data_IF_671051362252
#
_entry.id   IF_671051362252
#
_cell.length_a   1.000
_cell.length_b   1.000
_cell.length_c   1.000
_cell.angle_alpha   90.00
_cell.angle_beta   90.00
_cell.angle_gamma   90.00
#
_symmetry.space_group_name_H-M   'P 1'
#
loop_
_entity.id
_entity.type
_entity.pdbx_description
1 polymer ?
#
# COMPACT_ATOMS: atom_id res chain seq x y z
N UNK A 1 -24.03 7.47 -20.55
CA UNK A 1 -23.51 8.59 -19.74
C UNK A 1 -24.50 8.19 -18.09
N UNK A 2 -24.07 7.69 -17.20
CA UNK A 2 -24.03 7.53 -15.88
C UNK A 2 -23.67 6.48 -15.57
N UNK A 3 -22.33 6.56 -14.81
CA UNK A 3 -21.55 5.82 -13.68
C UNK A 3 -21.53 6.31 -12.84
N UNK A 4 -22.45 6.30 -11.39
CA UNK A 4 -22.68 6.91 -10.29
C UNK A 4 -21.57 5.68 -9.96
N UNK A 5 -20.11 6.45 -9.37
CA UNK A 5 -19.52 5.57 -8.79
C UNK A 5 -18.83 5.96 -7.23
N UNK A 6 -19.92 5.86 -6.37
CA UNK A 6 -20.52 5.41 -5.36
C UNK A 6 -20.05 4.57 -4.68
N UNK A 7 -18.63 4.77 -4.27
CA UNK A 7 -18.11 3.75 -3.44
C UNK A 7 -18.67 3.51 -2.20
N UNK A 8 -18.99 2.19 -1.97
CA UNK A 8 -19.76 2.04 -0.65
C UNK A 8 -18.88 1.82 0.42
N UNK A 9 -18.31 2.10 1.18
CA UNK A 9 -17.44 1.65 2.40
C UNK A 9 -18.06 0.46 2.68
N UNK A 10 -18.29 -0.87 2.46
CA UNK A 10 -18.86 -1.92 3.05
C UNK A 10 -18.15 -2.12 4.70
N UNK A 11 -18.68 -2.38 5.55
CA UNK A 11 -17.93 -2.15 6.73
C UNK A 11 -18.10 -3.93 7.01
N UNK A 12 -17.13 -5.26 6.65
CA UNK A 12 -17.78 -6.89 6.84
C UNK A 12 -16.53 -7.04 8.08
N UNK A 13 -17.61 -6.79 9.06
CA UNK A 13 -17.55 -7.66 10.59
C UNK A 13 -18.49 -9.26 9.40
N UNK A 14 -17.68 -10.13 9.98
CA UNK A 14 -18.31 -11.98 10.04
C UNK A 14 -18.01 -12.42 8.90
N UNK A 15 -16.72 -13.55 9.25
CA UNK A 15 -17.00 -14.90 9.14
C UNK A 15 -15.81 -15.37 10.25
N UNK A 16 -16.21 -15.81 10.99
CA UNK A 16 -15.48 -16.75 11.98
C UNK A 16 -15.81 -18.33 11.69
N UNK A 17 -14.73 -19.13 11.68
CA UNK A 17 -15.07 -20.26 12.58
C UNK A 17 -13.61 -20.64 13.16
N UNK A 18 -12.99 -20.97 14.26
CA UNK A 18 -12.25 -21.48 15.16
C UNK A 18 -10.97 -21.19 15.23
N UNK A 19 -10.32 -20.81 15.91
CA UNK A 19 -9.23 -21.43 16.79
C UNK A 19 -9.04 -20.12 18.12
N UNK A 20 -8.72 -21.17 19.34
CA UNK A 20 -8.98 -20.50 20.72
C UNK A 20 -8.65 -18.86 21.00
N UNK A 21 -9.32 -18.08 21.37
CA UNK A 21 -9.03 -16.56 21.65
C UNK A 21 -8.39 -17.12 23.57
N UNK A 22 -7.09 -16.67 24.03
CA UNK A 22 -7.05 -16.26 24.93
C UNK A 22 -7.53 -14.81 25.07
N UNK A 23 -7.58 -13.90 25.93
CA UNK A 23 -7.78 -12.36 26.15
C UNK A 23 -6.02 -11.89 25.23
N UNK A 24 -5.83 -11.94 24.08
CA UNK A 24 -4.27 -11.18 23.45
C UNK A 24 -5.03 -9.48 23.82
N UNK A 25 -4.08 -9.09 24.59
CA UNK A 25 -4.10 -7.64 24.95
C UNK A 25 -3.90 -6.47 24.06
N UNK A 26 -4.81 -6.64 22.67
CA UNK A 26 -4.85 -5.61 21.65
C UNK A 26 -4.19 -4.25 21.88
N UNK A 27 -3.21 -3.79 22.08
CA UNK A 27 -2.53 -3.15 21.65
C UNK A 27 -2.44 -2.90 19.92
N UNK A 28 -3.65 -2.04 20.27
CA UNK A 28 -3.53 -1.62 18.36
C UNK A 28 -2.48 -1.21 18.18
N UNK A 29 -1.97 -1.19 16.89
CA UNK A 29 -0.96 0.24 16.59
C UNK A 29 -0.99 1.02 15.88
N UNK A 30 -0.58 2.28 16.54
CA UNK A 30 -0.66 3.69 16.32
C UNK A 30 -1.67 3.66 14.64
N UNK A 31 -1.07 3.17 13.82
CA UNK A 31 -1.50 2.69 12.45
C UNK A 31 -3.08 3.10 12.29
N UNK A 32 -3.50 1.66 13.26
CA UNK A 32 -5.02 1.33 12.98
C UNK A 32 -5.97 2.42 13.93
N UNK A 33 -5.48 3.40 15.01
CA UNK A 33 -6.17 3.91 15.58
C UNK A 33 -6.24 4.82 14.74
N UNK A 34 -4.64 5.82 14.29
CA UNK A 34 -4.69 7.10 13.11
C UNK A 34 -5.45 7.24 11.75
N UNK A 35 -6.42 5.66 11.29
CA UNK A 35 -6.69 5.39 10.38
C UNK A 35 -8.69 5.82 10.72
N UNK A 36 -8.39 4.68 12.07
CA UNK A 36 -9.94 4.97 13.12
C UNK A 36 -10.13 6.39 12.75
N UNK A 37 -9.58 7.04 13.22
CA UNK A 37 -9.55 8.62 13.33
C UNK A 37 -9.54 9.41 12.45
N UNK A 38 -9.63 8.68 11.14
CA UNK A 38 -8.98 9.71 9.82
C UNK A 38 -7.94 10.51 9.52
N UNK A 39 -7.29 10.07 10.68
CA UNK A 39 -6.15 11.32 10.24
C UNK A 39 -5.14 10.33 9.41
N UNK A 40 -5.37 9.23 8.56
CA UNK A 40 -4.54 9.00 7.62
C UNK A 40 -5.38 8.04 6.58
N UNK A 41 -5.01 8.10 5.64
CA UNK A 41 -6.11 7.39 4.20
C UNK A 41 -4.91 6.50 3.46
N UNK A 42 -5.18 5.78 3.02
CA UNK A 42 -5.30 4.54 1.85
C UNK A 42 -5.56 5.23 1.00
N UNK A 43 -5.18 5.17 -0.22
CA UNK A 43 -5.66 5.61 -1.61
C UNK A 43 -5.15 4.16 -2.74
N UNK A 44 -5.60 3.83 -3.42
CA UNK A 44 -5.17 3.24 -4.54
C UNK A 44 -5.12 3.92 -5.84
N UNK A 45 -4.02 4.48 -6.12
CA UNK A 45 -3.70 5.07 -7.79
C UNK A 45 -2.85 4.36 -8.70
N UNK A 46 -3.21 4.84 -10.05
CA UNK A 46 -2.28 4.87 -10.86
C UNK A 46 -2.41 5.92 -11.68
N UNK A 47 -1.52 6.03 -12.78
CA UNK A 47 -1.18 6.86 -13.99
C UNK A 47 -2.37 6.87 -15.20
N UNK A 48 -3.77 6.98 -14.27
CA UNK A 48 -4.92 7.65 -15.10
C UNK A 48 -5.04 8.60 -15.65
N UNK A 49 -3.93 9.65 -15.59
CA UNK A 49 -4.23 11.43 -16.14
C UNK A 49 -4.61 12.14 -15.31
N UNK A 50 -5.40 11.48 -14.37
CA UNK A 50 -5.80 12.75 -13.14
C UNK A 50 -4.78 13.33 -12.67
N UNK A 51 -4.95 14.61 -12.54
CA UNK A 51 -4.05 15.36 -11.45
C UNK A 51 -3.99 15.16 -10.12
N UNK A 52 -5.08 14.79 -9.48
CA UNK A 52 -5.32 14.07 -7.73
C UNK A 52 -3.93 12.82 -7.72
N UNK A 53 -4.12 12.26 -8.90
CA UNK A 53 -3.55 10.72 -8.82
C UNK A 53 -1.77 11.21 -9.15
N UNK A 54 -1.84 11.83 -9.88
CA UNK A 54 -0.44 12.98 -10.52
C UNK A 54 0.32 13.27 -8.99
N UNK A 55 -0.28 13.64 -8.27
CA UNK A 55 0.48 14.76 -7.00
C UNK A 55 0.74 13.54 -5.84
N UNK A 56 -0.01 12.42 -6.01
CA UNK A 56 -0.11 11.11 -5.31
C UNK A 56 1.47 10.65 -5.70
N UNK A 57 1.43 10.56 -6.75
CA UNK A 57 2.24 9.29 -7.67
C UNK A 57 3.96 10.65 -7.32
N UNK A 58 3.70 11.60 -7.62
CA UNK A 58 4.96 12.50 -7.32
C UNK A 58 5.52 12.60 -5.99
N UNK A 59 4.58 12.69 -5.25
CA UNK A 59 5.44 12.36 -3.53
C UNK A 59 5.60 11.01 -3.52
N UNK A 60 5.16 9.61 -3.62
CA UNK A 60 5.26 8.94 -3.65
C UNK A 60 6.74 8.38 -4.48
N UNK A 61 6.98 9.20 -5.52
CA UNK A 61 8.07 9.02 -6.07
C UNK A 61 9.34 9.92 -5.22
N UNK A 62 9.00 11.00 -4.38
CA UNK A 62 9.60 11.51 -3.54
C UNK A 62 10.14 10.35 -2.41
N UNK A 63 9.35 9.73 -1.74
CA UNK A 63 9.56 8.68 -0.58
C UNK A 63 10.15 7.61 -1.22
N UNK A 64 10.12 7.01 -2.41
CA UNK A 64 11.00 6.21 -2.75
C UNK A 64 12.22 6.39 -2.96
N UNK A 65 12.32 7.68 -3.36
CA UNK A 65 13.68 8.42 -3.84
C UNK A 65 14.49 8.76 -2.72
N UNK A 66 14.35 8.87 -1.65
CA UNK A 66 14.37 9.52 -0.64
C UNK A 66 14.83 7.72 0.50
N UNK A 67 14.27 7.22 0.30
CA UNK A 67 14.23 5.38 1.23
C UNK A 67 14.78 4.80 0.58
N UNK A 68 14.95 4.79 -1.12
CA UNK A 68 15.49 3.79 -1.41
C UNK A 68 16.88 4.40 -2.42
N UNK A 69 18.44 4.88 -1.72
CA UNK A 69 19.15 5.64 -2.28
C UNK A 69 19.91 5.08 -3.92
N UNK A 70 20.23 3.44 -3.66
CA UNK A 70 20.44 2.58 -4.14
C UNK A 70 19.87 2.62 -5.76
N UNK A 71 18.68 2.60 -5.88
CA UNK A 71 17.78 2.91 -5.94
C UNK A 71 17.94 4.10 -7.85
N UNK A 72 18.40 4.13 -9.24
CA UNK A 72 18.08 5.04 -10.30
C UNK A 72 17.12 6.21 -9.84
N UNK A 73 17.04 7.29 -9.59
CA UNK A 73 16.33 8.19 -9.46
C UNK A 73 15.48 8.09 -10.92
N UNK A 74 16.03 8.21 -12.13
CA UNK A 74 15.29 7.78 -13.32
C UNK A 74 14.54 6.92 -13.45
N UNK A 75 14.93 5.45 -12.86
CA UNK A 75 14.70 3.79 -12.83
C UNK A 75 12.82 4.35 -12.14
N UNK A 76 13.04 4.56 -10.95
CA UNK A 76 11.85 5.11 -10.07
C UNK A 76 10.76 5.81 -10.09
N UNK A 77 11.45 6.76 -11.10
CA UNK A 77 10.04 7.56 -11.90
C UNK A 77 9.81 6.64 -12.78
N UNK A 78 9.86 6.52 -13.76
CA UNK A 78 9.61 5.65 -14.86
C UNK A 78 8.77 4.92 -14.12
N UNK A 79 8.84 3.87 -13.48
CA UNK A 79 8.26 2.27 -12.80
C UNK A 79 6.52 3.48 -12.01
N UNK A 80 6.77 4.30 -11.29
CA UNK A 80 6.13 4.81 -10.41
C UNK A 80 4.86 5.44 -11.63
N UNK A 81 5.47 6.01 -12.70
CA UNK A 81 3.93 6.59 -13.74
C UNK A 81 4.40 6.39 -14.64
N UNK A 82 4.41 4.69 -14.83
CA UNK A 82 4.24 3.80 -15.52
C UNK A 82 2.53 3.28 -15.83
N UNK A 83 1.74 3.42 -16.62
CA UNK A 83 0.24 2.90 -16.61
C UNK A 83 0.18 1.68 -16.02
N UNK A 84 1.43 0.39 -16.60
CA UNK A 84 1.66 -0.84 -16.05
C UNK A 84 0.89 -1.38 -14.54
N UNK A 85 1.90 -0.18 -13.36
CA UNK A 85 1.82 -0.13 -12.47
C UNK A 85 0.61 0.56 -11.88
N UNK A 86 0.44 0.05 -10.18
CA UNK A 86 -0.35 0.34 -9.16
C UNK A 86 0.53 1.06 -7.94
N UNK A 87 0.21 2.05 -7.51
CA UNK A 87 0.42 2.17 -6.04
C UNK A 87 -0.40 2.45 -5.34
N UNK A 88 -0.19 2.08 -4.19
CA UNK A 88 -1.02 2.03 -2.66
C UNK A 88 -0.37 3.05 -1.80
N UNK A 89 -1.13 4.57 -1.86
CA UNK A 89 -0.20 5.11 -0.82
C UNK A 89 -1.02 4.77 0.49
N UNK A 90 -0.19 5.62 1.70
CA UNK A 90 -0.56 6.00 2.67
C UNK A 90 -0.61 7.69 3.08
N UNK A 91 -1.48 8.38 3.14
CA UNK A 91 -1.73 9.98 2.99
C UNK A 91 -2.15 10.91 4.08
N UNK A 92 -1.62 11.54 4.53
CA UNK A 92 -2.22 12.25 5.69
C UNK A 92 -2.73 13.14 5.52
N UNK A 93 -3.87 13.72 5.81
CA UNK A 93 -4.61 14.50 5.88
C UNK A 93 -3.54 16.20 5.72
N UNK A 94 -4.15 17.20 4.32
CA UNK A 94 -5.06 17.53 3.62
C UNK A 94 -4.11 16.50 2.45
N UNK A 95 -3.07 15.89 2.45
CA UNK A 95 -2.39 15.85 1.25
C UNK A 95 -0.79 15.32 1.22
N UNK A 96 -0.49 14.88 2.21
CA UNK A 96 0.55 14.65 2.38
C UNK A 96 1.09 12.98 2.38
N UNK A 97 1.90 12.63 1.62
CA UNK A 97 2.31 11.39 1.36
C UNK A 97 3.32 10.44 2.32
N UNK A 98 2.58 9.58 3.00
CA UNK A 98 4.08 9.07 4.40
C UNK A 98 4.44 8.26 3.43
N UNK A 99 3.88 7.28 3.16
CA UNK A 99 4.59 6.03 2.21
C UNK A 99 3.55 5.37 1.19
N UNK A 100 3.87 3.90 0.76
CA UNK A 100 3.57 3.34 -0.43
C UNK A 100 3.99 2.16 -0.66
N UNK A 101 3.23 1.42 -1.29
CA UNK A 101 3.78 0.30 -2.18
C UNK A 101 3.34 0.48 -3.60
N UNK A 102 4.70 0.10 -4.81
CA UNK A 102 4.00 0.54 -6.07
C UNK A 102 4.42 -1.00 -6.40
N UNK A 103 3.32 -1.58 -7.17
CA UNK A 103 3.36 -2.98 -7.58
C UNK A 103 2.50 -2.99 -9.28
N UNK A 104 2.98 -4.25 -9.78
CA UNK A 104 2.48 -4.23 -11.02
C UNK A 104 1.49 -5.65 -11.13
N UNK A 105 0.31 -5.73 -11.63
CA UNK A 105 -0.18 -7.00 -11.51
C UNK A 105 -0.29 -7.77 -12.79
N UNK A 106 -0.15 -9.09 -12.67
CA UNK A 106 -0.20 -10.12 -13.91
C UNK A 106 -1.04 -11.18 -13.25
N UNK A 107 -2.48 -10.60 -13.85
CA UNK A 107 -3.77 -11.57 -13.76
C UNK A 107 -3.68 -12.55 -14.71
N UNK A 108 -3.39 -12.96 -15.45
CA UNK A 108 -3.06 -13.92 -16.60
C UNK A 108 -2.27 -15.34 -15.62
N UNK A 109 -1.46 -14.93 -14.56
CA UNK A 109 -0.43 -15.86 -13.81
C UNK A 109 -0.65 -15.59 -12.61
N UNK A 110 -2.01 -14.83 -11.81
CA UNK A 110 -2.00 -15.27 -11.02
C UNK A 110 -1.13 -15.01 -9.90
N UNK A 111 -0.11 -13.83 -10.18
CA UNK A 111 0.55 -13.24 -9.00
C UNK A 111 1.24 -11.50 -9.37
N UNK A 112 1.05 -10.38 -7.90
CA UNK A 112 2.06 -9.45 -8.24
C UNK A 112 3.12 -9.31 -7.74
N UNK A 113 3.86 -8.65 -8.30
CA UNK A 113 5.15 -8.42 -8.35
C UNK A 113 5.27 -6.75 -7.83
N UNK A 114 5.85 -6.89 -6.24
CA UNK A 114 5.76 -5.70 -5.41
C UNK A 114 7.48 -4.98 -6.20
N UNK A 115 7.56 -4.05 -6.49
CA UNK A 115 8.60 -2.67 -7.62
C UNK A 115 9.03 -2.35 -6.16
N UNK A 116 8.23 -1.54 -5.04
CA UNK A 116 8.73 -0.61 -4.26
C UNK A 116 7.92 -0.76 -3.18
N UNK A 117 8.50 -0.56 -2.13
CA UNK A 117 7.82 -0.94 -1.03
C UNK A 117 8.63 0.52 0.44
N UNK A 118 7.98 1.07 0.26
CA UNK A 118 8.80 2.52 1.66
C UNK A 118 8.23 3.12 2.33
N UNK A 119 8.07 3.56 3.33
CA UNK A 119 7.60 4.50 4.49
C UNK A 119 8.69 5.32 4.78
N UNK A 120 8.11 6.68 5.00
CA UNK A 120 9.13 7.70 5.73
C UNK A 120 9.84 6.95 7.21
N UNK A 121 11.10 7.56 7.11
CA UNK A 121 11.62 6.27 8.62
C UNK A 121 11.38 7.30 9.99
N UNK A 122 10.90 8.51 10.27
CA UNK A 122 10.26 8.93 11.08
C UNK A 122 8.62 8.02 11.39
N UNK A 123 8.09 7.73 10.44
CA UNK A 123 6.83 6.90 10.57
C UNK A 123 7.20 5.48 10.18
N UNK A 124 8.14 4.53 10.17
CA UNK A 124 8.02 3.64 10.23
C UNK A 124 7.78 2.28 11.83
N UNK A 125 8.59 3.14 12.96
CA UNK A 125 7.83 2.87 14.31
C UNK A 125 6.08 2.50 14.90
N UNK A 126 5.53 3.46 13.43
CA UNK A 126 3.89 3.03 14.20
C UNK A 126 3.77 2.00 13.66
N UNK A 127 4.31 1.13 12.42
CA UNK A 127 3.87 0.15 11.98
C UNK A 127 3.10 0.34 10.50
N UNK A 128 2.85 1.40 9.87
CA UNK A 128 2.77 1.64 8.87
C UNK A 128 3.23 1.06 7.54
N UNK A 129 4.21 0.10 7.23
CA UNK A 129 4.85 -1.00 6.75
C UNK A 129 3.78 -1.95 6.57
N UNK A 130 3.54 -2.49 7.97
CA UNK A 130 2.68 -3.58 8.20
C UNK A 130 1.26 -3.51 7.89
N UNK A 131 1.03 -1.95 8.25
CA UNK A 131 -0.75 -2.15 7.48
C UNK A 131 -1.09 -1.74 6.16
N UNK A 132 0.12 -1.43 5.36
CA UNK A 132 0.14 -0.99 3.60
C UNK A 132 0.05 -2.57 3.02
N UNK A 133 1.39 -3.35 3.95
CA UNK A 133 1.02 -5.08 3.03
C UNK A 133 -0.55 -5.36 3.56
N UNK A 134 -0.99 -5.47 5.07
CA UNK A 134 -2.34 -6.02 5.18
C UNK A 134 -3.50 -5.40 3.70
N UNK A 135 -3.48 -3.91 4.02
CA UNK A 135 -4.35 -3.14 2.98
C UNK A 135 -3.58 -4.05 1.86
N UNK A 136 -2.61 -3.85 0.91
CA UNK A 136 -2.58 -4.71 -0.02
C UNK A 136 -3.12 -5.66 -0.57
N UNK A 137 -2.63 -6.68 0.58
CA UNK A 137 -3.11 -8.21 0.44
C UNK A 137 -4.52 -8.29 0.46
N UNK A 138 -5.10 -7.30 0.87
CA UNK A 138 -7.04 -7.33 0.89
C UNK A 138 -7.70 -6.50 -0.49
N UNK A 139 -6.73 -5.78 -0.72
CA UNK A 139 -7.21 -5.25 -1.91
C UNK A 139 -7.08 -6.07 -3.08
N UNK A 140 -5.81 -6.79 -3.48
CA UNK A 140 -5.53 -7.99 -4.32
C UNK A 140 -5.93 -9.21 -4.54
N UNK A 141 -6.67 -9.44 -3.24
CA UNK A 141 -7.48 -10.37 -3.00
C UNK A 141 -9.32 -9.92 -3.36
N UNK A 142 -9.26 -9.22 -2.90
CA UNK A 142 -10.88 -8.53 -3.49
C UNK A 142 -10.97 -8.23 -5.20
N UNK A 143 -9.99 -7.78 -5.84
CA UNK A 143 -9.99 -7.48 -7.05
C UNK A 143 -9.64 -8.78 -7.84
N UNK A 144 -9.22 -10.24 -7.32
CA UNK A 144 -8.38 -10.97 -8.00
C UNK A 144 -7.99 -12.54 -7.66
N UNK A 145 -8.20 -13.59 -8.10
CA UNK A 145 -8.20 -14.61 -6.98
C UNK A 145 -6.73 -15.21 -7.27
N UNK A 146 -5.95 -13.92 -7.28
CA UNK A 146 -4.26 -13.41 -7.05
C UNK A 146 -3.57 -13.95 -5.82
N UNK A 147 -2.53 -15.51 -6.35
CA UNK A 147 -2.55 -16.02 -4.59
C UNK A 147 -1.06 -15.96 -4.21
N UNK A 148 -0.31 -14.78 -4.73
CA UNK A 148 1.00 -14.98 -4.54
C UNK A 148 1.45 -13.46 -4.55
N UNK A 149 2.27 -13.04 -4.04
CA UNK A 149 3.04 -11.50 -4.32
C UNK A 149 4.72 -12.25 -4.15
N UNK A 150 5.26 -11.35 -5.19
CA UNK A 150 6.88 -11.75 -5.75
C UNK A 150 7.66 -10.54 -5.30
N UNK A 151 8.88 -10.28 -4.83
CA UNK A 151 9.32 -8.98 -4.37
C UNK A 151 10.61 -9.75 -4.84
N UNK A 152 11.76 -8.22 -5.31
CA UNK A 152 12.91 -8.28 -5.10
C UNK A 152 13.23 -7.35 -3.46
N UNK A 153 14.26 -7.84 -2.76
CA UNK A 153 14.29 -7.26 -1.74
C UNK A 153 15.34 -7.00 -1.40
N UNK A 154 15.76 -6.16 -1.09
CA UNK A 154 17.37 -5.91 -0.38
C UNK A 154 17.67 -6.41 1.15
N UNK A 155 19.11 -6.50 1.40
CA UNK A 155 19.29 -7.43 2.69
C UNK A 155 18.31 -6.78 3.58
N UNK A 156 18.29 -5.54 3.74
CA UNK A 156 17.90 -4.90 5.07
C UNK A 156 16.13 -5.14 5.27
N UNK A 157 15.61 -5.58 3.85
CA UNK A 157 14.00 -5.12 4.12
C UNK A 157 13.94 -7.20 4.06
N UNK A 158 14.66 -8.00 4.28
CA UNK A 158 14.13 -9.82 4.10
C UNK A 158 13.80 -9.11 5.49
N UNK A 159 13.55 -8.68 6.62
CA UNK A 159 13.36 -9.49 8.22
C UNK A 159 11.62 -8.77 7.84
N UNK A 160 11.80 -7.79 7.26
CA UNK A 160 10.33 -6.89 7.10
C UNK A 160 9.44 -7.74 6.35
N UNK A 161 9.69 -8.87 5.76
CA UNK A 161 9.17 -9.05 4.46
C UNK A 161 8.98 -10.63 4.73
N UNK A 162 9.88 -11.29 5.81
CA UNK A 162 9.32 -12.74 6.54
C UNK A 162 8.59 -12.82 7.65
N UNK A 163 8.15 -11.60 8.25
CA UNK A 163 6.85 -11.09 9.03
C UNK A 163 5.96 -11.18 9.21
#
# INVERSE_FOLDING_TARGET
MSCDNRIAFVPLLLAQEGLGMGPISLLEKPAVIEERNGEIEYRVVNNDGDRESLIVLSGLKCVFQKQLPEMPKSYIARLVYDRAHMSIAIMRKPLAVVGGITYRSFKHRKFAEIVFCAVLSDEQAKGYGAHLMLHLKDYIKALSNMMHLLTYADNSAIPYFKK
#
